data_IF_717767350719
#
_entry.id   IF_717767350719
#
_cell.length_a   1.000
_cell.length_b   1.000
_cell.length_c   1.000
_cell.angle_alpha   90.00
_cell.angle_beta   90.00
_cell.angle_gamma   90.00
#
_symmetry.space_group_name_H-M   'P 1'
#
loop_
_entity.id
_entity.type
_entity.pdbx_description
1 polymer ?
#
# COMPACT_ATOMS: atom_id res chain seq x y z
N UNK A 1 -15.62 5.72 7.34
CA UNK A 1 -14.64 6.18 6.35
C UNK A 1 -13.46 7.00 7.38
N UNK A 2 -12.16 6.56 6.99
CA UNK A 2 -11.06 7.15 7.72
C UNK A 2 -10.85 8.27 6.22
N UNK A 3 -11.14 9.77 6.75
CA UNK A 3 -10.79 10.65 5.21
C UNK A 3 -9.66 11.25 5.22
N UNK A 4 -8.68 10.63 5.74
CA UNK A 4 -7.33 11.18 5.67
C UNK A 4 -6.45 10.94 4.31
N UNK A 5 -5.61 11.06 4.28
CA UNK A 5 -4.61 10.58 3.38
C UNK A 5 -3.07 10.03 4.32
N UNK A 6 -2.80 9.04 3.91
CA UNK A 6 -1.52 8.58 4.72
C UNK A 6 -0.38 8.05 3.55
N UNK A 7 0.78 8.44 4.22
CA UNK A 7 1.90 8.22 3.81
C UNK A 7 2.83 7.05 4.81
N UNK A 8 3.77 6.17 4.18
CA UNK A 8 5.02 5.52 5.42
C UNK A 8 5.88 5.12 3.91
N UNK A 9 7.58 5.18 4.30
CA UNK A 9 8.39 4.08 3.90
C UNK A 9 7.91 2.90 3.84
N UNK A 10 7.41 1.82 3.26
CA UNK A 10 7.16 0.61 3.12
C UNK A 10 8.50 -0.04 2.81
N UNK A 11 9.62 0.25 3.35
CA UNK A 11 11.05 -0.46 2.83
C UNK A 11 11.58 -0.32 4.34
N UNK A 12 12.26 -0.98 4.45
CA UNK A 12 12.78 -0.79 5.39
C UNK A 12 14.29 0.06 5.63
N UNK A 13 14.26 0.83 6.74
CA UNK A 13 15.04 2.17 6.95
C UNK A 13 16.94 1.82 6.67
N UNK A 14 17.32 2.18 5.56
CA UNK A 14 19.43 2.07 5.59
C UNK A 14 19.70 2.06 3.83
N UNK A 15 20.64 1.65 3.95
CA UNK A 15 21.32 1.41 2.56
C UNK A 15 20.74 0.10 1.66
N UNK A 16 20.24 0.73 0.33
CA UNK A 16 19.33 -0.23 -0.52
C UNK A 16 19.35 0.34 -2.04
N UNK A 17 18.84 -0.41 -2.88
CA UNK A 17 18.79 0.11 -4.09
C UNK A 17 17.70 1.11 -4.36
N UNK A 18 16.70 0.87 -3.59
CA UNK A 18 15.66 1.61 -3.74
C UNK A 18 14.87 1.33 -2.36
N UNK A 19 13.99 2.74 -2.43
CA UNK A 19 12.81 2.43 -1.41
C UNK A 19 11.36 2.61 -2.09
N UNK A 20 10.54 2.10 -1.11
CA UNK A 20 9.29 2.78 -1.55
C UNK A 20 8.27 3.25 -0.39
N UNK A 21 7.82 4.75 -1.08
CA UNK A 21 6.83 5.14 -0.02
C UNK A 21 5.49 4.61 -0.79
N UNK A 22 4.46 4.39 0.33
CA UNK A 22 3.18 3.96 -0.02
C UNK A 22 2.61 5.70 0.80
N UNK A 23 1.70 5.87 -0.52
CA UNK A 23 0.16 6.63 0.28
C UNK A 23 -1.03 6.24 -0.08
N UNK A 24 -2.35 6.16 0.99
CA UNK A 24 -3.08 5.85 0.33
C UNK A 24 -4.48 7.12 1.22
N UNK A 25 -5.56 6.91 0.52
CA UNK A 25 -6.20 7.69 1.06
C UNK A 25 -6.96 8.52 -0.11
N UNK A 26 -8.27 8.96 -0.03
CA UNK A 26 -9.42 9.68 -1.23
C UNK A 26 -8.31 10.92 -1.66
N UNK A 27 -8.15 11.09 -2.97
CA UNK A 27 -7.58 12.60 -3.65
C UNK A 27 -6.11 12.30 -3.33
N UNK A 28 -4.97 11.11 -2.96
CA UNK A 28 -3.87 11.05 -2.81
C UNK A 28 -3.07 11.17 -4.23
N UNK A 29 -4.13 10.67 -5.43
CA UNK A 29 -3.55 11.11 -6.74
C UNK A 29 -2.80 12.53 -7.01
N UNK A 30 -3.94 13.17 -6.90
CA UNK A 30 -3.50 15.32 -7.03
C UNK A 30 -3.06 15.73 -6.39
N UNK A 31 -2.72 15.00 -4.73
CA UNK A 31 -1.88 15.46 -3.79
C UNK A 31 -0.29 15.42 -4.40
N UNK A 32 0.11 14.29 -4.72
CA UNK A 32 1.02 13.46 -5.22
C UNK A 32 1.58 14.41 -6.80
N UNK A 33 0.97 14.52 -7.51
CA UNK A 33 0.56 15.39 -8.68
C UNK A 33 1.40 16.46 -8.58
N UNK A 34 1.46 17.34 -7.19
CA UNK A 34 2.41 18.40 -6.95
C UNK A 34 3.45 18.28 -6.76
N UNK A 35 4.21 17.13 -6.51
CA UNK A 35 5.32 17.16 -6.48
C UNK A 35 5.77 15.95 -7.20
N UNK A 36 5.18 15.52 -7.76
CA UNK A 36 5.97 14.01 -8.94
C UNK A 36 5.17 14.91 -10.59
N UNK A 37 6.61 15.16 -11.20
CA UNK A 37 6.75 15.36 -12.62
C UNK A 37 7.16 14.44 -13.51
N UNK A 38 6.55 13.68 -14.00
CA UNK A 38 6.84 12.95 -15.24
C UNK A 38 7.58 13.61 -16.04
N UNK A 39 9.07 12.54 -16.58
CA UNK A 39 9.61 13.38 -17.88
C UNK A 39 8.82 13.37 -19.01
N UNK A 40 7.59 12.45 -19.22
CA UNK A 40 7.02 13.01 -20.66
C UNK A 40 6.16 14.55 -20.40
N UNK A 41 5.20 14.40 -21.37
CA UNK A 41 4.90 15.56 -21.42
C UNK A 41 2.95 15.58 -20.83
N UNK A 42 3.01 14.31 -20.33
CA UNK A 42 1.59 13.40 -19.80
C UNK A 42 1.85 14.11 -17.80
N UNK A 43 0.73 14.36 -17.10
CA UNK A 43 0.41 14.11 -15.78
C UNK A 43 -0.07 12.38 -15.30
N UNK A 44 0.48 12.31 -14.00
CA UNK A 44 0.38 11.07 -13.74
C UNK A 44 -1.14 10.67 -14.55
N UNK A 45 -2.12 11.22 -14.21
CA UNK A 45 -3.59 10.80 -14.47
C UNK A 45 -3.84 10.88 -16.01
N UNK A 46 -3.25 10.63 -16.87
CA UNK A 46 -3.22 10.61 -18.21
C UNK A 46 -2.92 8.94 -18.28
N UNK A 47 -2.10 8.41 -17.65
CA UNK A 47 -1.73 6.80 -17.92
C UNK A 47 -2.57 6.03 -17.04
N UNK A 48 -2.79 4.72 -17.50
CA UNK A 48 -3.39 3.89 -16.59
C UNK A 48 -3.37 3.49 -15.84
N UNK A 49 -3.98 3.31 -14.26
CA UNK A 49 -3.90 2.45 -13.30
C UNK A 49 -2.83 1.54 -13.21
N UNK A 50 -1.81 1.12 -12.25
CA UNK A 50 -0.99 0.48 -12.55
C UNK A 50 0.50 0.35 -13.44
N UNK A 51 0.22 1.34 -14.25
CA UNK A 51 1.01 1.80 -15.09
C UNK A 51 2.20 2.34 -14.29
N UNK A 52 3.88 2.03 -14.38
CA UNK A 52 4.84 2.50 -13.74
C UNK A 52 5.16 3.82 -14.48
N UNK A 53 5.18 4.77 -13.82
CA UNK A 53 5.47 6.64 -14.89
C UNK A 53 7.30 6.41 -14.15
N UNK A 54 8.00 7.10 -14.87
CA UNK A 54 9.08 7.75 -14.58
C UNK A 54 9.08 9.16 -14.33
N UNK A 55 9.76 9.51 -13.71
CA UNK A 55 9.62 11.34 -13.29
C UNK A 55 10.34 11.73 -11.90
N UNK A 56 9.94 13.16 -11.87
CA UNK A 56 11.44 13.57 -11.00
C UNK A 56 9.91 13.93 -9.82
N UNK A 57 10.70 13.71 -8.84
CA UNK A 57 10.02 14.44 -7.47
C UNK A 57 10.74 15.55 -7.01
N UNK A 58 9.92 16.11 -6.72
CA UNK A 58 10.55 18.00 -6.44
C UNK A 58 9.85 19.18 -4.94
N UNK A 59 10.91 19.38 -4.54
CA UNK A 59 10.34 19.95 -3.30
C UNK A 59 10.25 21.52 -3.95
N UNK A 60 10.30 22.71 -3.41
CA UNK A 60 10.03 23.94 -3.19
C UNK A 60 11.34 24.34 -4.08
N UNK A 61 12.47 24.08 -3.62
CA UNK A 61 14.09 23.90 -3.85
C UNK A 61 14.64 23.67 -5.58
N UNK A 62 14.17 22.15 -5.11
CA UNK A 62 14.84 21.58 -6.33
C UNK A 62 14.08 20.12 -6.99
N UNK A 63 14.92 19.51 -7.84
CA UNK A 63 14.60 17.71 -7.78
C UNK A 63 15.44 17.08 -6.74
N UNK A 64 14.73 16.45 -5.82
CA UNK A 64 15.14 15.81 -5.10
C UNK A 64 15.52 13.99 -5.49
N UNK A 65 14.98 13.83 -6.18
CA UNK A 65 15.06 12.38 -6.82
C UNK A 65 14.36 12.33 -8.21
N UNK A 66 14.87 11.19 -8.74
CA UNK A 66 14.07 10.54 -9.82
C UNK A 66 13.52 9.22 -9.66
N UNK A 67 12.05 9.25 -10.00
CA UNK A 67 11.14 7.98 -9.64
C UNK A 67 10.69 7.59 -10.47
N UNK A 68 10.20 6.13 -9.94
CA UNK A 68 9.24 5.41 -10.32
C UNK A 68 7.99 5.45 -9.70
N UNK A 69 6.44 6.44 -9.97
CA UNK A 69 5.72 6.43 -9.36
C UNK A 69 4.38 5.91 -10.24
N UNK A 70 3.57 4.58 -9.39
CA UNK A 70 2.09 3.86 -9.65
C UNK A 70 1.37 4.41 -8.81
N UNK A 71 -0.13 4.84 -9.43
CA UNK A 71 -1.05 4.85 -9.18
C UNK A 71 -1.67 3.78 -9.26
N UNK A 72 -2.84 3.47 -8.37
CA UNK A 72 -4.20 2.52 -8.02
C UNK A 72 -5.39 3.06 -7.19
N UNK A 73 -6.21 2.84 -7.98
CA UNK A 73 -7.59 3.59 -8.18
C UNK A 73 -8.45 2.29 -6.98
N UNK A 74 -8.96 2.94 -6.52
CA UNK A 74 -9.95 2.25 -5.53
C UNK A 74 -11.14 1.56 -6.59
N UNK A 75 -11.90 0.46 -5.69
CA UNK A 75 -11.21 -0.39 -4.92
C UNK A 75 -10.16 -1.27 -4.95
N UNK A 76 -9.69 -1.43 -6.58
CA UNK A 76 -8.28 -2.40 -6.84
C UNK A 76 -6.74 -2.01 -6.28
N UNK A 77 -6.41 -1.88 -4.85
CA UNK A 77 -5.32 -1.32 -4.29
C UNK A 77 -5.56 -2.33 -2.83
N UNK A 78 -4.39 -2.22 -2.34
CA UNK A 78 -4.18 -2.70 -1.58
C UNK A 78 -5.02 -2.67 -0.08
N UNK A 79 -5.23 -1.51 0.14
CA UNK A 79 -6.40 -0.91 1.18
C UNK A 79 -7.21 -0.52 0.54
N UNK A 80 -7.79 -1.24 -0.74
CA UNK A 80 -9.36 -0.73 -1.01
C UNK A 80 -9.42 0.83 -1.28
N UNK A 81 -8.84 1.72 -1.23
CA UNK A 81 -8.77 3.07 -1.64
C UNK A 81 -7.77 3.77 -2.47
N UNK A 82 -7.60 4.64 -3.18
CA UNK A 82 -7.42 5.51 -3.86
C UNK A 82 -5.66 5.20 -3.29
N UNK A 83 -4.74 4.34 -4.10
CA UNK A 83 -2.82 4.81 -3.37
C UNK A 83 -2.15 4.99 -4.36
N UNK A 84 -1.00 5.49 -3.76
CA UNK A 84 0.44 5.49 -4.55
C UNK A 84 1.39 5.05 -4.36
N UNK A 85 2.37 3.93 -5.37
CA UNK A 85 3.44 4.12 -4.69
C UNK A 85 4.96 4.71 -5.67
N UNK A 86 5.36 5.28 -4.53
CA UNK A 86 6.73 6.01 -5.12
C UNK A 86 8.35 5.00 -4.77
N UNK A 87 8.52 4.09 -6.15
CA UNK A 87 9.99 3.91 -5.96
C UNK A 87 11.11 4.56 -6.25
N UNK A 88 11.77 5.36 -5.26
CA UNK A 88 13.09 6.56 -5.45
C UNK A 88 14.48 5.63 -5.28
N UNK A 89 15.18 6.02 -5.00
CA UNK A 89 16.79 5.75 -4.91
C UNK A 89 16.92 5.22 -2.98
N UNK A 90 16.77 3.99 -2.82
CA UNK A 90 17.39 3.67 -1.31
C UNK A 90 18.34 4.14 -0.05
N UNK A 91 18.62 5.53 -0.68
CA UNK A 91 19.19 6.05 0.49
C UNK A 91 18.76 6.89 1.76
N UNK A 92 18.93 6.47 2.91
CA UNK A 92 18.52 6.84 4.30
C UNK A 92 17.92 8.77 3.76
N UNK A 93 18.90 9.67 3.55
CA UNK A 93 18.60 10.38 2.86
C UNK A 93 17.42 11.01 2.02
N UNK A 94 17.63 10.60 1.09
CA UNK A 94 17.01 10.69 -0.31
C UNK A 94 15.52 10.04 -0.07
N UNK A 95 15.69 8.93 1.16
CA UNK A 95 13.62 8.39 0.96
C UNK A 95 13.43 9.53 2.21
N UNK A 96 14.23 9.83 3.08
CA UNK A 96 13.49 11.08 4.14
C UNK A 96 13.15 12.35 3.39
N UNK A 97 13.90 12.61 2.39
CA UNK A 97 13.56 14.28 1.77
C UNK A 97 12.07 13.65 0.69
N UNK A 98 12.14 12.83 0.30
CA UNK A 98 11.05 12.09 -0.83
C UNK A 98 9.74 11.87 0.47
N UNK A 99 10.10 11.54 1.52
CA UNK A 99 8.79 10.89 2.30
C UNK A 99 8.21 12.36 2.75
N UNK A 100 9.19 13.46 3.30
CA UNK A 100 8.92 15.05 3.74
C UNK A 100 8.23 15.56 2.67
N UNK A 101 8.75 15.62 1.59
CA UNK A 101 7.92 16.50 -0.12
C UNK A 101 6.43 15.52 0.12
N UNK A 102 6.35 14.09 0.46
CA UNK A 102 4.85 13.91 0.32
C UNK A 102 4.51 14.60 1.71
N UNK A 103 4.76 14.18 2.59
CA UNK A 103 3.79 15.14 3.77
C UNK A 103 3.81 16.16 3.76
N UNK A 104 4.57 17.15 3.04
CA UNK A 104 4.55 18.50 3.16
C UNK A 104 3.30 18.77 1.89
N UNK A 105 2.30 17.86 1.39
CA UNK A 105 1.38 17.97 0.73
C UNK A 105 -0.27 18.30 2.17
N UNK A 106 0.25 18.24 3.24
CA UNK A 106 -1.02 17.77 3.83
C UNK A 106 -1.57 16.50 4.17
N UNK A 107 -0.26 15.60 3.94
CA UNK A 107 -0.50 14.10 4.24
C UNK A 107 -0.18 13.79 5.42
N UNK A 108 -0.94 12.67 6.66
CA UNK A 108 -0.30 11.81 7.65
C UNK A 108 0.48 11.11 7.27
N UNK A 109 1.55 11.18 8.37
CA UNK A 109 2.20 9.80 8.53
C UNK A 109 1.47 8.64 8.83
N UNK A 110 1.88 7.62 8.91
CA UNK A 110 0.67 6.54 8.95
C UNK A 110 1.14 5.47 10.11
N UNK A 111 0.39 5.35 10.63
CA UNK A 111 0.78 4.40 12.24
C UNK A 111 1.28 2.92 11.87
N UNK A 112 1.95 2.73 12.63
CA UNK A 112 2.20 0.76 12.82
C UNK A 112 1.10 -0.01 12.27
N UNK A 113 1.10 -0.89 11.05
CA UNK A 113 0.14 -1.46 10.67
C UNK A 113 -1.44 -0.50 10.27
N UNK A 114 -1.06 0.45 9.47
CA UNK A 114 -2.60 1.67 9.49
C UNK A 114 -2.87 0.70 8.05
N UNK A 115 -2.20 0.36 7.06
CA UNK A 115 -2.62 -0.01 5.67
C UNK A 115 -3.17 -1.40 5.90
N UNK A 116 -2.88 -2.36 6.42
CA UNK A 116 -3.14 -3.51 6.92
C UNK A 116 -4.72 -3.22 7.32
N UNK A 117 -4.92 -2.06 8.71
CA UNK A 117 -5.80 -2.06 9.30
C UNK A 117 -7.36 -1.15 8.39
N UNK A 118 -6.47 -0.71 7.20
CA UNK A 118 -7.30 -0.36 6.68
C UNK A 118 -7.96 -0.98 5.12
N UNK A 119 -6.99 -1.65 4.82
CA UNK A 119 -7.72 -3.13 3.76
C UNK A 119 -8.58 -3.84 5.04
N UNK A 120 -8.38 -4.43 6.16
CA UNK A 120 -9.00 -4.97 6.79
C UNK A 120 -10.76 -4.28 6.93
N UNK A 121 -11.07 -2.70 7.30
CA UNK A 121 -11.60 -2.29 7.28
C UNK A 121 -12.33 -1.78 5.78
N UNK A 122 -11.92 -2.07 4.62
CA UNK A 122 -12.84 -1.52 3.57
C UNK A 122 -12.82 -3.26 2.99
N UNK A 123 -12.38 -4.22 3.49
CA UNK A 123 -12.98 -5.48 3.34
C UNK A 123 -12.39 -6.14 2.17
N UNK A 124 -11.00 -5.63 2.34
CA UNK A 124 -9.97 -6.16 1.10
C UNK A 124 -9.48 -7.35 2.04
N UNK A 125 -9.31 -7.53 2.86
CA UNK A 125 -8.64 -8.49 3.89
C UNK A 125 -9.91 -9.01 5.21
N UNK A 126 -9.49 -10.38 5.08
CA UNK A 126 -10.38 -10.63 6.77
C UNK A 126 -9.82 -10.46 7.69
N UNK A 127 -9.95 -10.46 9.08
CA UNK A 127 -9.00 -10.46 10.03
C UNK A 127 -7.81 -11.50 10.18
N UNK A 128 -8.40 -12.81 9.99
CA UNK A 128 -6.99 -13.67 9.97
C UNK A 128 -5.82 -13.72 9.21
N UNK A 129 -6.23 -13.04 7.74
CA UNK A 129 -5.45 -12.23 6.68
C UNK A 129 -4.87 -11.28 7.36
N UNK A 130 -4.98 -10.15 7.40
CA UNK A 130 -4.37 -9.43 8.52
C UNK A 130 -3.61 -9.28 9.26
N UNK A 131 -3.22 -10.50 10.32
CA UNK A 131 -2.84 -10.99 11.13
C UNK A 131 -1.89 -11.91 10.70
N UNK A 132 -2.02 -12.74 9.13
CA UNK A 132 -1.40 -13.37 9.04
C UNK A 132 -0.25 -12.39 7.93
N UNK A 133 -0.57 -11.25 7.65
CA UNK A 133 0.42 -10.66 7.21
C UNK A 133 1.82 -10.37 8.51
N UNK A 134 1.14 -9.95 9.67
CA UNK A 134 2.35 -9.65 10.98
C UNK A 134 3.22 -11.18 10.79
N UNK A 135 2.46 -12.40 10.75
CA UNK A 135 3.13 -13.73 11.01
C UNK A 135 4.44 -13.43 9.90
N UNK A 136 3.85 -13.57 8.34
CA UNK A 136 4.53 -13.83 7.02
C UNK A 136 6.12 -12.52 7.89
N UNK A 137 6.01 -11.27 7.94
CA UNK A 137 7.24 -10.44 8.05
C UNK A 137 8.02 -10.91 9.63
N UNK A 138 7.29 -11.57 10.94
CA UNK A 138 8.14 -11.89 11.34
C UNK A 138 8.39 -13.68 11.98
N UNK A 139 7.96 -14.15 10.44
CA UNK A 139 8.52 -15.54 10.43
C UNK A 139 9.65 -16.06 10.18
N UNK A 140 10.85 -16.60 10.93
CA UNK A 140 12.10 -17.17 11.22
C UNK A 140 12.21 -18.26 10.62
N UNK A 141 11.37 -18.85 10.05
CA UNK A 141 11.74 -20.55 9.35
C UNK A 141 11.11 -20.49 7.59
N UNK A 142 11.23 -21.52 7.44
CA UNK A 142 10.95 -21.84 5.75
C UNK A 142 9.36 -21.77 5.72
N UNK A 143 9.24 -23.17 7.09
CA UNK A 143 7.97 -23.47 7.64
C UNK A 143 7.05 -22.59 8.04
N UNK A 144 7.40 -21.28 8.69
CA UNK A 144 6.97 -20.23 9.21
C UNK A 144 6.36 -19.66 7.78
N UNK A 145 6.81 -19.03 7.14
CA UNK A 145 6.73 -18.41 6.20
C UNK A 145 5.21 -18.82 5.15
N UNK A 146 5.79 -20.39 5.07
CA UNK A 146 5.10 -21.43 4.28
C UNK A 146 3.20 -21.36 4.88
N UNK A 147 3.31 -21.18 6.15
CA UNK A 147 2.48 -21.65 6.91
C UNK A 147 1.44 -19.93 6.75
N UNK A 148 2.10 -18.99 7.24
CA UNK A 148 1.59 -18.09 7.58
C UNK A 148 1.08 -17.71 5.97
N UNK A 149 2.03 -17.20 5.15
CA UNK A 149 1.22 -17.32 3.53
C UNK A 149 -0.07 -17.85 3.20
N UNK A 150 0.15 -19.15 3.40
CA UNK A 150 -1.29 -19.93 2.97
C UNK A 150 -2.64 -19.39 3.71
N UNK A 151 -2.20 -18.85 5.28
CA UNK A 151 -3.13 -18.03 5.79
C UNK A 151 -3.73 -17.00 5.51
N UNK A 152 -2.11 -16.11 4.89
CA UNK A 152 -2.71 -14.47 4.40
C UNK A 152 -3.33 -14.83 3.16
N UNK A 153 -3.46 -16.24 2.17
CA UNK A 153 -4.40 -16.30 1.08
C UNK A 153 -5.46 -16.71 1.07
N UNK A 154 -5.78 -16.73 2.31
CA UNK A 154 -7.47 -17.00 2.61
C UNK A 154 -8.18 -18.08 2.55
N UNK A 155 -6.74 -19.20 2.34
CA UNK A 155 -7.27 -20.69 1.86
C UNK A 155 -8.00 -21.61 3.50
N UNK A 156 -7.90 -20.54 4.85
CA UNK A 156 -8.67 -21.22 5.92
C UNK A 156 -9.97 -20.43 5.94
N UNK A 157 -9.84 -19.21 5.57
CA UNK A 157 -10.95 -18.42 5.82
C UNK A 157 -12.34 -19.20 4.80
N UNK A 158 -12.04 -19.03 2.68
CA UNK A 158 -12.75 -20.12 2.50
C UNK A 158 -13.23 -21.55 2.99
N UNK A 159 -12.47 -22.43 3.34
CA UNK A 159 -12.98 -23.63 4.36
C UNK A 159 -13.87 -23.34 5.14
N UNK A 160 -13.84 -22.11 5.71
CA UNK A 160 -14.79 -22.06 7.36
C UNK A 160 -16.03 -21.80 6.32
N UNK A 161 -15.79 -20.38 5.46
CA UNK A 161 -17.29 -19.97 4.59
C UNK A 161 -18.12 -21.31 4.13
N UNK A 162 -17.37 -22.17 3.80
CA UNK A 162 -17.66 -23.22 3.09
C UNK A 162 -18.86 -24.19 3.87
N UNK A 163 -18.09 -24.21 5.38
CA UNK A 163 -18.29 -25.33 6.62
C UNK A 163 -19.62 -24.65 7.15
N UNK A 164 -19.69 -23.14 7.10
CA UNK A 164 -20.41 -22.43 8.04
C UNK A 164 -21.54 -22.16 6.55
N UNK A 165 -21.71 -22.34 5.53
CA UNK A 165 -22.76 -22.48 4.81
C UNK A 165 -23.36 -23.98 4.30
N UNK A 166 -22.77 -24.91 4.72
CA UNK A 166 -23.48 -26.24 4.49
C UNK A 166 -23.96 -26.44 6.06
N UNK A 167 -23.57 -25.76 6.88
CA UNK A 167 -24.27 -25.92 8.52
C UNK A 167 -25.43 -25.20 8.38
N UNK A 168 -25.58 -24.05 7.75
CA UNK A 168 -26.79 -22.75 7.80
C UNK A 168 -28.07 -23.99 6.88
N UNK A 169 -27.68 -24.26 5.97
CA UNK A 169 -28.39 -24.91 5.23
C UNK A 169 -28.56 -26.29 5.18
N UNK A 170 -28.61 -27.19 6.58
CA UNK A 170 -28.90 -28.21 7.24
C UNK A 170 -30.00 -27.48 8.10
N UNK A 171 -29.59 -26.30 8.41
CA UNK A 171 -30.45 -25.85 9.91
C UNK A 171 -31.52 -25.26 8.67
N UNK A 172 -32.07 -24.62 7.49
CA UNK A 172 -33.27 -24.37 7.36
C UNK A 172 -33.75 -25.08 6.16
N UNK A 173 -33.08 -26.72 6.26
CA UNK A 173 -34.07 -27.72 6.19
C UNK A 173 -34.46 -28.73 6.70
N UNK A 174 -34.59 -28.14 8.11
CA UNK A 174 -35.06 -28.22 9.54
C UNK A 174 -36.78 -27.97 9.48
#
# INVERSE_FOLDING_TARGET
MLNDIIAALSTPVGRGGVAVIRVSGQGCHEKISRIFFPKSKKTLEDYPPRFAVYGDIRDERSVIDTALVTRFSSPSSFTGEDMVEISCHGGYIVSSMVLEAVLSCGIRMAEAGEFTRRAFINNKLSLSEAEAIGDVLSAVSREGVRLSTSQASGVLGNKMEEITSRLTSLISSL
#
